data_IF_766821544145
#
_entry.id   IF_766821544145
#
_cell.length_a   1.000
_cell.length_b   1.000
_cell.length_c   1.000
_cell.angle_alpha   90.00
_cell.angle_beta   90.00
_cell.angle_gamma   90.00
#
_symmetry.space_group_name_H-M   'P 1'
#
loop_
_entity.id
_entity.type
_entity.pdbx_description
1 polymer ?
#
# COMPACT_ATOMS: atom_id res chain seq x y z
N UNK A 1 8.47 -5.35 -11.95
CA UNK A 1 7.54 -6.51 -11.40
C UNK A 1 8.32 -6.99 -9.93
N UNK A 2 7.64 -7.49 -9.26
CA UNK A 2 8.75 -8.06 -8.08
C UNK A 2 9.71 -9.36 -8.87
N UNK A 3 10.22 -9.37 -8.21
CA UNK A 3 11.47 -10.85 -8.43
C UNK A 3 9.98 -12.32 -7.94
N UNK A 4 9.70 -12.16 -6.91
CA UNK A 4 8.90 -13.15 -6.10
C UNK A 4 8.01 -13.17 -7.34
N UNK A 5 7.32 -13.13 -8.05
CA UNK A 5 6.01 -13.51 -9.31
C UNK A 5 7.09 -13.75 -10.72
N UNK A 6 7.90 -13.99 -10.31
CA UNK A 6 8.93 -14.61 -11.63
C UNK A 6 8.97 -15.81 -12.07
N UNK A 7 8.34 -16.73 -11.27
CA UNK A 7 7.32 -18.12 -11.54
C UNK A 7 6.59 -18.46 -12.04
N UNK A 8 5.54 -16.77 -11.79
CA UNK A 8 4.29 -16.75 -12.25
C UNK A 8 4.38 -16.62 -13.98
N UNK A 9 5.91 -15.69 -14.80
CA UNK A 9 5.73 -15.52 -15.90
C UNK A 9 6.08 -16.79 -16.60
N UNK A 10 4.55 -17.31 -17.79
CA UNK A 10 4.52 -17.75 -18.94
C UNK A 10 5.38 -17.35 -19.82
N UNK A 11 6.11 -16.45 -20.09
CA UNK A 11 7.20 -15.79 -21.18
C UNK A 11 8.36 -15.48 -20.37
N UNK A 12 9.39 -16.03 -20.76
CA UNK A 12 10.72 -14.83 -20.44
C UNK A 12 11.08 -13.82 -21.26
N UNK A 13 11.10 -12.60 -20.63
CA UNK A 13 11.52 -11.62 -21.08
C UNK A 13 12.02 -12.09 -22.18
N UNK A 14 12.50 -11.41 -23.34
CA UNK A 14 13.35 -10.95 -24.68
C UNK A 14 14.96 -10.80 -24.17
N UNK A 15 15.08 -10.10 -23.33
CA UNK A 15 16.11 -9.19 -22.73
C UNK A 15 15.16 -8.87 -21.05
N UNK A 16 16.53 -8.42 -20.66
CA UNK A 16 16.07 -7.43 -19.13
C UNK A 16 15.62 -6.12 -19.34
N UNK A 17 15.71 -5.68 -20.32
CA UNK A 17 15.53 -4.14 -20.86
C UNK A 17 13.69 -4.11 -21.05
N UNK A 18 13.18 -5.48 -21.61
CA UNK A 18 11.69 -5.28 -21.58
C UNK A 18 10.89 -5.70 -20.21
N UNK A 19 11.50 -6.23 -19.64
CA UNK A 19 10.91 -6.48 -17.88
C UNK A 19 12.28 -6.52 -16.94
N UNK A 20 12.24 -5.30 -16.09
CA UNK A 20 12.73 -5.24 -14.62
C UNK A 20 11.77 -6.02 -13.77
N UNK A 21 13.38 -6.92 -12.90
CA UNK A 21 12.37 -7.35 -11.88
C UNK A 21 13.38 -6.83 -10.35
N UNK A 22 12.57 -6.09 -9.45
CA UNK A 22 12.26 -5.56 -8.35
C UNK A 22 13.18 -6.91 -7.22
N UNK A 23 14.57 -6.42 -6.98
CA UNK A 23 15.14 -7.73 -6.59
C UNK A 23 14.81 -7.03 -4.31
N UNK A 24 14.79 -8.48 -3.53
CA UNK A 24 15.16 -7.82 -2.08
C UNK A 24 13.78 -7.79 -1.59
N UNK A 25 13.71 -6.94 -0.22
CA UNK A 25 12.85 -7.39 0.62
C UNK A 25 11.59 -6.43 0.31
N UNK A 26 10.64 -6.16 1.54
CA UNK A 26 10.19 -4.74 1.49
C UNK A 26 10.93 -3.48 1.68
N UNK A 27 10.55 -2.59 1.02
CA UNK A 27 10.66 -1.40 1.03
C UNK A 27 12.08 -1.39 0.37
N UNK A 28 12.40 -2.01 -0.70
CA UNK A 28 13.36 -2.00 -2.34
C UNK A 28 12.47 -1.05 -3.13
N UNK A 29 13.08 0.14 -3.50
CA UNK A 29 12.75 0.71 -4.26
C UNK A 29 13.59 0.86 -5.31
N UNK A 30 12.70 0.94 -6.94
CA UNK A 30 13.47 1.46 -8.02
C UNK A 30 12.75 2.63 -8.86
N UNK A 31 13.45 3.17 -9.23
CA UNK A 31 13.29 4.27 -10.48
C UNK A 31 12.89 3.18 -11.74
N UNK A 32 11.33 3.63 -12.29
CA UNK A 32 11.44 2.94 -13.71
C UNK A 32 11.24 4.01 -14.46
N UNK A 33 10.55 5.35 -14.21
CA UNK A 33 10.81 6.36 -15.00
C UNK A 33 11.81 7.74 -14.60
N UNK A 34 11.79 8.72 -14.98
CA UNK A 34 13.04 10.12 -14.10
C UNK A 34 11.22 10.31 -13.05
N UNK A 35 11.41 10.18 -12.16
CA UNK A 35 10.61 10.94 -11.28
C UNK A 35 9.65 10.36 -10.64
N UNK A 36 9.53 8.73 -11.30
CA UNK A 36 8.36 8.18 -10.37
C UNK A 36 8.80 6.82 -9.79
N UNK A 37 8.75 5.93 -8.42
CA UNK A 37 9.60 5.81 -8.09
C UNK A 37 8.59 3.95 -7.89
N UNK A 38 8.85 3.17 -8.26
CA UNK A 38 8.21 1.62 -7.68
C UNK A 38 8.80 1.06 -6.15
N UNK A 39 7.91 0.97 -5.85
CA UNK A 39 8.08 0.73 -3.43
C UNK A 39 7.59 -1.17 -3.96
N UNK A 40 8.40 -1.75 -3.40
CA UNK A 40 8.06 -3.42 -3.08
C UNK A 40 7.44 -2.68 -1.86
N UNK A 41 6.03 -2.95 -1.34
CA UNK A 41 5.57 -3.18 -0.23
C UNK A 41 5.51 -4.37 0.85
N UNK A 42 5.37 -5.33 -0.22
CA UNK A 42 4.83 -6.67 0.40
C UNK A 42 3.68 -6.00 1.24
N UNK A 43 3.06 -7.29 1.67
CA UNK A 43 2.18 -7.16 2.58
C UNK A 43 0.99 -7.73 2.04
N UNK A 44 -0.22 -7.05 0.92
CA UNK A 44 -1.10 -8.29 0.13
C UNK A 44 -0.59 -10.05 -0.25
N UNK A 45 0.56 -9.62 -1.04
CA UNK A 45 0.99 -10.57 -1.91
C UNK A 45 2.94 -9.85 -1.31
N UNK A 46 3.95 -10.94 -1.49
CA UNK A 46 4.97 -10.95 -1.06
C UNK A 46 5.88 -9.95 -2.09
N UNK A 47 5.34 -9.95 -3.65
CA UNK A 47 5.64 -9.13 -4.64
C UNK A 47 5.23 -7.93 -4.81
N UNK A 48 3.89 -7.61 -3.82
CA UNK A 48 3.40 -6.48 -3.92
C UNK A 48 3.79 -5.36 -4.02
N UNK A 49 3.48 -4.25 -4.65
CA UNK A 49 4.25 -2.99 -4.96
C UNK A 49 3.37 -1.68 -5.33
N UNK A 50 3.79 -0.85 -4.67
CA UNK A 50 2.89 0.60 -4.57
C UNK A 50 3.81 1.45 -5.93
N UNK A 51 3.53 2.74 -6.20
CA UNK A 51 4.25 3.28 -6.96
C UNK A 51 3.78 5.00 -7.23
N UNK A 52 5.10 5.88 -7.00
CA UNK A 52 4.68 7.06 -6.34
C UNK A 52 5.40 8.01 -7.38
N UNK A 53 4.69 8.80 -7.16
CA UNK A 53 4.84 10.27 -8.31
C UNK A 53 4.24 11.26 -7.72
N UNK A 54 5.26 12.34 -7.42
CA UNK A 54 4.89 13.72 -6.44
C UNK A 54 4.18 13.28 -5.72
N UNK A 55 3.15 13.89 -5.47
CA UNK A 55 2.09 13.61 -4.15
C UNK A 55 1.30 12.54 -4.02
N UNK A 56 1.36 11.49 -5.31
CA UNK A 56 -0.17 10.38 -5.94
C UNK A 56 0.78 9.55 -5.38
N UNK A 57 0.34 8.47 -4.62
CA UNK A 57 0.49 7.06 -4.21
C UNK A 57 -0.13 5.99 -5.35
N UNK A 58 0.50 5.29 -6.17
CA UNK A 58 -1.35 4.78 -7.28
C UNK A 58 -0.83 3.07 -5.98
N UNK A 59 -1.76 2.38 -5.62
CA UNK A 59 -1.67 1.56 -4.22
C UNK A 59 -2.37 0.19 -4.75
N UNK A 60 -3.01 0.01 -5.90
CA UNK A 60 -3.86 -1.09 -6.76
C UNK A 60 -4.13 -1.89 -5.74
N UNK A 61 -4.01 -3.28 -5.52
CA UNK A 61 -4.88 -3.77 -4.37
C UNK A 61 -4.11 -4.06 -3.05
N UNK A 62 -2.85 -3.47 -2.90
CA UNK A 62 -1.71 -3.86 -2.01
C UNK A 62 -2.77 -2.89 -0.77
N UNK A 63 -2.99 -1.92 -1.00
CA UNK A 63 -4.18 -1.09 -0.29
C UNK A 63 -5.18 -1.03 -0.84
N UNK A 64 -6.42 -1.23 -0.41
CA UNK A 64 -7.73 -1.02 -0.51
C UNK A 64 -8.37 0.31 0.10
N UNK A 65 -8.62 0.83 -1.43
CA UNK A 65 -9.59 2.03 -0.60
C UNK A 65 -11.26 1.66 -0.48
N UNK A 66 -11.48 2.02 0.64
CA UNK A 66 -13.09 1.94 0.96
C UNK A 66 -13.99 3.06 1.23
N UNK A 67 -15.46 2.16 1.03
CA UNK A 67 -16.51 3.59 0.62
C UNK A 67 -16.10 4.96 1.50
N UNK A 68 -15.74 4.55 2.80
CA UNK A 68 -15.63 5.74 4.33
C UNK A 68 -14.37 6.74 3.54
N UNK A 69 -13.67 6.45 3.08
CA UNK A 69 -12.61 7.29 2.29
C UNK A 69 -13.55 8.60 1.56
N UNK A 70 -14.24 8.54 1.09
CA UNK A 70 -15.19 9.51 0.59
C UNK A 70 -15.84 10.14 1.63
N UNK A 71 -15.99 10.42 2.49
CA UNK A 71 -16.45 11.10 3.98
C UNK A 71 -16.45 12.39 3.45
N UNK A 72 -17.06 13.30 3.49
CA UNK A 72 -16.97 14.33 3.42
C UNK A 72 -16.41 15.12 4.46
N UNK A 73 -15.30 16.36 4.59
CA UNK A 73 -15.33 16.74 6.42
C UNK A 73 -16.20 17.30 6.61
N UNK A 74 -16.00 17.85 8.41
CA UNK A 74 -16.04 17.14 9.17
C UNK A 74 -15.71 15.29 8.83
N UNK A 75 -14.86 14.58 9.32
CA UNK A 75 -14.82 13.34 8.99
C UNK A 75 -15.10 12.61 10.59
N UNK A 76 -16.01 11.40 10.95
CA UNK A 76 -16.30 10.90 12.12
C UNK A 76 -15.24 10.30 12.24
N UNK A 77 -14.41 9.93 13.91
CA UNK A 77 -12.99 9.84 14.46
C UNK A 77 -13.84 8.11 14.18
N UNK A 78 -12.39 7.30 14.07
CA UNK A 78 -12.53 5.97 13.74
C UNK A 78 -12.92 5.74 12.53
N UNK A 79 -13.00 6.28 11.49
CA UNK A 79 -13.56 5.92 10.10
C UNK A 79 -12.34 5.68 9.40
N UNK A 80 -12.06 4.35 8.84
CA UNK A 80 -11.13 3.69 8.01
C UNK A 80 -11.44 4.55 6.80
N UNK A 81 -9.93 5.06 5.97
CA UNK A 81 -9.97 5.33 4.56
C UNK A 81 -9.43 4.24 3.73
N UNK A 82 -8.71 3.05 4.58
CA UNK A 82 -8.10 1.95 3.52
C UNK A 82 -8.32 0.97 4.30
N UNK A 83 -8.44 -0.41 3.70
CA UNK A 83 -8.39 -1.62 4.08
C UNK A 83 -6.98 -2.34 3.74
N UNK A 84 -6.79 -3.52 4.78
CA UNK A 84 -5.03 -4.33 4.24
C UNK A 84 -5.63 -5.38 4.49
N UNK A 85 -5.59 -6.42 3.28
CA UNK A 85 -6.23 -7.44 3.06
C UNK A 85 -4.89 -8.53 2.50
N UNK A 86 -5.03 -10.06 2.91
CA UNK A 86 -4.22 -10.94 2.02
C UNK A 86 -4.94 -11.29 1.17
N UNK A 87 -6.24 -11.53 1.78
CA UNK A 87 -7.21 -11.99 0.52
C UNK A 87 -8.28 -11.43 0.53
N UNK A 88 -8.91 -10.23 -0.80
CA UNK A 88 -10.29 -9.70 -0.66
C UNK A 88 -10.99 -10.42 -0.83
N UNK A 89 -10.82 -11.13 -2.03
CA UNK A 89 -12.26 -12.16 -2.15
C UNK A 89 -12.71 -13.25 -0.80
N UNK A 90 -12.08 -13.39 0.06
CA UNK A 90 -11.82 -14.21 1.26
C UNK A 90 -12.20 -13.54 2.33
N UNK A 91 -12.26 -12.30 2.31
CA UNK A 91 -12.48 -10.99 3.65
C UNK A 91 -11.28 -12.10 4.48
N UNK A 92 -10.10 -11.82 4.21
CA UNK A 92 -8.83 -12.70 5.20
C UNK A 92 -7.87 -11.10 5.55
N UNK A 93 -7.91 -11.01 6.65
CA UNK A 93 -7.05 -9.72 6.30
C UNK A 93 -5.61 -9.74 7.06
N UNK A 94 -4.75 -9.05 6.90
CA UNK A 94 -3.11 -8.85 6.86
C UNK A 94 -3.09 -8.69 8.52
N UNK A 95 -1.94 -9.70 8.98
CA UNK A 95 -2.23 -9.55 10.36
C UNK A 95 -0.83 -8.20 10.21
N UNK A 96 -1.26 -7.34 11.52
CA UNK A 96 -0.35 -6.19 11.67
C UNK A 96 1.06 -6.19 10.99
N UNK A 97 1.99 -7.22 11.24
CA UNK A 97 3.42 -7.25 10.78
C UNK A 97 3.24 -6.44 9.14
N UNK A 98 2.84 -7.62 8.53
CA UNK A 98 2.28 -6.65 6.91
C UNK A 98 2.02 -5.71 6.89
N UNK A 99 1.13 -5.13 8.04
CA UNK A 99 0.44 -3.45 7.84
C UNK A 99 1.99 -2.96 7.95
N UNK A 100 2.53 -3.29 8.98
CA UNK A 100 3.09 -2.49 9.27
C UNK A 100 5.08 -2.15 8.26
N UNK A 101 4.80 -3.06 7.60
CA UNK A 101 5.84 -3.85 6.41
C UNK A 101 5.60 -2.65 5.28
N UNK A 102 4.05 -2.33 4.95
CA UNK A 102 3.75 -1.37 4.22
C UNK A 102 4.14 0.02 4.37
N UNK A 103 3.43 0.19 5.99
CA UNK A 103 3.90 1.42 6.24
C UNK A 103 5.44 1.61 6.14
N UNK A 104 6.13 1.20 6.91
CA UNK A 104 7.40 1.27 6.78
C UNK A 104 8.61 1.49 5.50
N UNK A 105 7.65 1.12 4.16
CA UNK A 105 7.81 1.12 2.79
C UNK A 105 7.33 2.53 2.13
N UNK A 106 6.18 3.06 2.99
CA UNK A 106 5.97 4.13 2.30
C UNK A 106 6.14 5.33 3.16
N UNK A 107 6.09 5.23 4.63
CA UNK A 107 6.56 6.31 5.35
C UNK A 107 7.25 7.13 4.88
N UNK A 108 8.23 7.20 3.80
CA UNK A 108 9.59 7.99 3.47
C UNK A 108 8.47 9.21 2.37
N UNK A 109 7.65 8.82 1.73
CA UNK A 109 7.11 9.46 0.69
C UNK A 109 5.70 10.26 1.33
N UNK A 110 5.86 11.40 0.74
CA UNK A 110 4.54 12.30 0.80
C UNK A 110 3.72 12.06 -0.06
N UNK A 111 2.49 12.08 0.08
CA UNK A 111 1.14 12.24 -0.71
C UNK A 111 0.59 12.34 -0.01
N UNK A 112 -0.60 13.28 -0.91
CA UNK A 112 -2.10 14.09 -0.61
C UNK A 112 -3.02 13.64 -1.77
N UNK A 113 -2.82 12.80 -2.34
CA UNK A 113 -3.62 11.66 -3.28
C UNK A 113 -3.17 9.94 -3.34
N UNK A 114 -4.16 9.88 -3.17
CA UNK A 114 -4.01 8.03 -4.42
C UNK A 114 -5.25 7.71 -4.96
N UNK A 115 -4.83 6.37 -5.68
CA UNK A 115 -5.20 5.86 -6.75
C UNK A 115 -5.42 4.81 -6.38
N UNK A 116 -6.51 4.12 -6.48
CA UNK A 116 -6.90 2.69 -5.67
C UNK A 116 -6.70 1.66 -7.14
N UNK A 117 -7.29 0.27 -7.12
CA UNK A 117 -7.30 -1.02 -8.31
C UNK A 117 -8.03 -0.55 -9.04
N UNK A 118 -9.09 0.27 -8.75
CA UNK A 118 -10.35 0.45 -10.18
C UNK A 118 -10.75 1.96 -10.39
N UNK A 119 -11.36 1.96 -11.47
CA UNK A 119 -11.87 3.59 -11.63
C UNK A 119 -12.96 4.14 -10.69
N UNK A 120 -12.44 5.06 -10.10
CA UNK A 120 -13.31 5.93 -9.04
C UNK A 120 -12.85 5.87 -7.53
N UNK A 121 -11.39 5.08 -7.49
CA UNK A 121 -10.67 4.48 -5.90
C UNK A 121 -9.77 6.16 -6.13
N UNK A 122 -10.26 7.19 -6.66
CA UNK A 122 -9.53 8.33 -6.24
C UNK A 122 -9.16 8.74 -5.02
N UNK A 123 -8.51 9.17 -4.11
CA UNK A 123 -9.01 9.88 -2.57
C UNK A 123 -7.71 11.12 -2.67
N UNK A 124 -8.30 12.43 -2.33
CA UNK A 124 -7.46 13.34 -2.60
C UNK A 124 -7.48 13.88 -0.78
N UNK A 125 -6.62 13.98 -0.75
CA UNK A 125 -6.59 15.08 0.96
C UNK A 125 -5.63 15.54 1.69
N UNK A 126 -5.31 16.78 1.83
CA UNK A 126 -3.83 17.52 2.39
C UNK A 126 -3.49 16.52 3.55
N UNK A 127 -4.47 16.04 4.38
CA UNK A 127 -4.05 15.09 5.43
C UNK A 127 -4.22 13.40 5.24
N UNK A 128 -4.01 13.25 3.98
CA UNK A 128 -4.04 11.68 3.41
C UNK A 128 -3.33 10.74 4.17
N UNK A 129 -2.16 10.96 4.02
CA UNK A 129 -0.90 10.16 5.21
C UNK A 129 -1.61 10.06 6.17
N UNK A 130 -2.28 10.77 6.80
CA UNK A 130 -2.42 10.42 8.53
C UNK A 130 -3.45 9.50 8.34
N UNK A 131 -4.54 9.97 7.68
CA UNK A 131 -5.65 8.91 7.47
C UNK A 131 -5.34 7.40 6.94
N UNK A 132 -4.24 7.46 6.00
CA UNK A 132 -3.45 6.09 6.37
C UNK A 132 -3.21 5.63 7.48
N UNK A 133 -2.02 6.34 8.02
CA UNK A 133 -1.65 5.89 9.10
C UNK A 133 -2.85 5.46 10.25
N UNK A 134 -3.58 6.14 10.49
CA UNK A 134 -5.17 6.37 10.97
C UNK A 134 -5.69 4.60 10.73
N UNK A 135 -5.85 4.53 9.58
CA UNK A 135 -6.62 3.37 8.77
C UNK A 135 -5.99 1.84 9.29
N UNK A 136 -4.49 1.79 9.20
CA UNK A 136 -3.90 0.57 9.85
C UNK A 136 -3.56 0.52 11.08
N UNK A 137 -3.64 1.32 12.26
CA UNK A 137 -4.04 1.46 13.51
C UNK A 137 -5.22 1.05 13.89
N UNK A 138 -6.69 1.45 13.33
CA UNK A 138 -7.62 1.21 13.53
C UNK A 138 -7.98 -0.20 13.00
N UNK A 139 -7.44 -1.06 12.12
CA UNK A 139 -7.32 -2.54 11.18
C UNK A 139 -6.71 -3.01 12.09
N UNK A 140 -5.41 -2.66 12.72
CA UNK A 140 -4.80 -3.31 13.94
C UNK A 140 -5.05 -3.75 15.28
N UNK A 141 -5.92 -2.56 15.71
CA UNK A 141 -6.96 -2.91 17.13
C UNK A 141 -8.01 -3.43 16.61
N UNK A 142 -8.72 -3.59 15.50
CA UNK A 142 -10.12 -4.49 15.25
C UNK A 142 -8.99 -5.37 15.17
N UNK A 143 -8.22 -6.67 14.58
CA UNK A 143 -8.08 -7.53 14.89
C UNK A 143 -7.07 -8.26 16.20
N UNK A 144 -7.71 -7.45 17.41
CA UNK A 144 -7.19 -7.47 18.63
C UNK A 144 -6.08 -7.64 19.50
N UNK A 145 -5.19 -6.75 18.86
CA UNK A 145 -3.85 -6.34 18.92
C UNK A 145 -3.97 -5.37 19.99
N UNK A 146 -4.03 -5.61 21.16
CA UNK A 146 -3.52 -4.36 22.21
C UNK A 146 -2.08 -3.83 22.40
N UNK A 147 -0.77 -4.34 21.96
CA UNK A 147 0.35 -3.97 22.01
C UNK A 147 1.01 -4.63 20.71
N UNK A 148 1.49 -3.18 19.63
CA UNK A 148 2.14 -4.20 18.45
C UNK A 148 2.90 -2.71 17.98
N UNK A 149 4.06 -2.51 17.24
CA UNK A 149 4.83 -1.61 17.16
C UNK A 149 4.15 -0.64 15.95
N UNK A 150 2.94 -1.18 15.14
CA UNK A 150 2.34 -0.43 13.65
C UNK A 150 1.57 0.59 15.28
N UNK A 151 0.92 0.46 16.10
CA UNK A 151 0.12 1.18 17.30
C UNK A 151 1.13 2.61 17.66
N UNK A 152 2.44 2.41 17.69
CA UNK A 152 3.38 3.25 17.78
C UNK A 152 3.96 4.02 16.54
N UNK A 153 3.52 3.86 15.82
CA UNK A 153 4.15 4.34 14.39
C UNK A 153 3.56 6.10 14.45
N UNK A 154 4.26 7.11 14.04
CA UNK A 154 3.90 8.38 14.24
C UNK A 154 3.95 9.01 12.39
N UNK A 155 3.29 10.30 12.10
CA UNK A 155 3.52 10.87 10.70
C UNK A 155 4.78 12.18 11.15
#
# INVERSE_FOLDING_TARGET
MSADDQEWLCQKPPTAQTLRLINGPAGTTEQVVPGVTAIKTGGHFPGSLVLHWEKKLFIADTIVTVPSAYTPHPRPPGQTSYSFQWSIPNMIPLPPSGILNIWRAIEPYAFDTTHGAFVGMDVRDRGLKARMLESMKIQTRGEGWERHEMLDQMI
#
